data_IF_464478515576
#
_entry.id   IF_464478515576
#
_cell.length_a   1.000
_cell.length_b   1.000
_cell.length_c   1.000
_cell.angle_alpha   90.00
_cell.angle_beta   90.00
_cell.angle_gamma   90.00
#
_symmetry.space_group_name_H-M   'P 1'
#
loop_
_entity.id
_entity.type
_entity.pdbx_description
1 polymer ?
#
# COMPACT_ATOMS: atom_id res chain seq x y z
N UNK A 1 0.85 22.10 16.38
CA UNK A 1 -0.43 21.66 15.79
C UNK A 1 0.04 20.30 15.61
N UNK A 2 -0.85 19.38 16.02
CA UNK A 2 -1.29 17.77 15.97
C UNK A 2 -1.73 17.66 14.79
N UNK A 3 -0.59 17.25 13.54
CA UNK A 3 -1.36 17.00 11.97
C UNK A 3 -1.66 15.39 11.99
N UNK A 4 -2.95 15.08 11.65
CA UNK A 4 -3.84 13.95 11.75
C UNK A 4 -3.58 12.94 10.47
N UNK A 5 -2.82 12.23 10.63
CA UNK A 5 -2.35 11.48 9.83
C UNK A 5 -3.82 10.72 9.13
N UNK A 6 -3.72 10.27 8.27
CA UNK A 6 -4.37 8.97 7.62
C UNK A 6 -3.91 8.04 7.52
N UNK A 7 -4.42 6.28 7.95
CA UNK A 7 -3.71 5.31 7.97
C UNK A 7 -5.00 4.55 7.69
N UNK A 8 -4.55 3.47 6.64
CA UNK A 8 -5.87 2.56 6.39
C UNK A 8 -5.11 1.41 6.16
N UNK A 9 -5.65 0.23 6.65
CA UNK A 9 -5.26 -1.13 6.64
C UNK A 9 -6.17 -2.33 6.30
N UNK A 10 -5.67 -3.39 5.41
CA UNK A 10 -6.81 -4.30 5.08
C UNK A 10 -6.05 -5.70 5.31
N UNK A 11 -6.75 -6.82 5.21
CA UNK A 11 -5.91 -8.14 4.71
C UNK A 11 -6.55 -8.51 3.41
N UNK A 12 -5.73 -9.48 2.38
CA UNK A 12 -6.19 -9.51 1.11
C UNK A 12 -6.33 -10.16 1.09
N UNK A 13 -6.93 -11.78 1.00
CA UNK A 13 -7.15 -12.73 0.10
C UNK A 13 -5.92 -12.95 -0.80
N UNK A 14 -4.98 -13.99 -1.11
CA UNK A 14 -4.00 -14.53 -2.40
C UNK A 14 -4.55 -15.63 -2.80
N UNK A 15 -4.61 -15.58 -3.96
CA UNK A 15 -4.81 -17.43 -4.77
C UNK A 15 -3.30 -17.88 -4.25
N UNK A 16 -3.66 -19.30 -4.11
CA UNK A 16 -2.34 -20.34 -3.69
C UNK A 16 -1.94 -20.34 -4.80
N UNK A 17 -0.36 -20.34 -4.60
CA UNK A 17 0.85 -20.25 -5.57
C UNK A 17 0.74 -18.84 -6.37
N UNK A 18 0.20 -18.29 -5.99
CA UNK A 18 0.54 -16.68 -6.38
C UNK A 18 1.82 -16.33 -5.45
N UNK A 19 2.73 -15.11 -6.43
CA UNK A 19 3.85 -14.64 -5.56
C UNK A 19 3.22 -13.10 -5.34
N UNK A 20 3.49 -12.93 -4.13
CA UNK A 20 2.43 -11.38 -4.08
C UNK A 20 3.72 -10.41 -4.15
N UNK A 21 5.27 -10.57 -4.26
CA UNK A 21 6.03 -9.72 -4.65
C UNK A 21 5.56 -9.42 -6.59
N UNK A 22 5.64 -10.32 -7.07
CA UNK A 22 5.42 -10.54 -8.65
C UNK A 22 3.54 -9.42 -9.17
N UNK A 23 3.06 -9.94 -7.91
CA UNK A 23 1.70 -9.29 -8.37
C UNK A 23 1.72 -7.77 -8.02
N UNK A 24 1.94 -7.21 -7.03
CA UNK A 24 2.09 -6.37 -5.92
C UNK A 24 2.93 -5.23 -6.69
N UNK A 25 4.65 -5.49 -7.12
CA UNK A 25 5.14 -4.69 -7.51
C UNK A 25 4.94 -3.95 -8.49
N UNK A 26 4.46 -4.68 -9.74
CA UNK A 26 3.97 -4.01 -11.33
C UNK A 26 2.82 -3.65 -11.09
N UNK A 27 1.59 -3.41 -10.22
CA UNK A 27 0.75 -2.58 -9.76
C UNK A 27 1.07 -1.68 -8.72
N UNK A 28 1.54 -1.73 -8.11
CA UNK A 28 2.28 -0.27 -7.39
C UNK A 28 3.00 0.58 -8.15
N UNK A 29 4.16 0.15 -8.99
CA UNK A 29 5.45 0.72 -10.11
C UNK A 29 3.77 1.20 -11.39
N UNK A 30 2.43 0.99 -11.39
CA UNK A 30 1.31 1.41 -12.47
C UNK A 30 1.15 2.51 -11.88
N UNK A 31 0.59 2.83 -10.21
CA UNK A 31 0.17 3.56 -9.67
C UNK A 31 1.26 4.65 -9.60
N UNK A 32 2.27 4.93 -9.87
CA UNK A 32 3.88 5.92 -9.58
C UNK A 32 4.44 5.54 -8.54
N UNK A 33 4.23 4.85 -7.87
CA UNK A 33 5.03 4.54 -7.19
C UNK A 33 6.35 4.16 -6.79
N UNK A 34 7.31 4.42 -6.08
CA UNK A 34 8.69 3.82 -6.11
C UNK A 34 8.71 1.99 -5.42
N UNK A 35 9.05 0.94 -5.58
CA UNK A 35 9.06 0.06 -4.86
C UNK A 35 10.43 -0.37 -4.46
N UNK A 36 10.03 -0.82 -3.46
CA UNK A 36 11.57 -1.38 -2.45
C UNK A 36 11.06 -3.07 -1.82
N UNK A 37 11.84 -3.89 -2.40
CA UNK A 37 11.31 -5.18 -1.63
C UNK A 37 12.70 -5.35 -0.60
N UNK A 38 13.04 -5.12 0.55
CA UNK A 38 14.20 -4.96 1.92
C UNK A 38 14.24 -6.45 2.34
N UNK A 39 12.78 -7.76 1.38
CA UNK A 39 13.13 -8.78 2.22
C UNK A 39 12.34 -9.81 1.32
N UNK A 40 12.55 -11.52 1.12
CA UNK A 40 11.59 -12.13 0.61
C UNK A 40 10.06 -12.46 0.74
N UNK A 41 9.21 -11.43 2.20
CA UNK A 41 7.90 -11.66 2.52
C UNK A 41 7.71 -10.00 2.90
N UNK A 42 8.17 -9.06 2.30
CA UNK A 42 8.14 -7.54 2.67
C UNK A 42 7.85 -6.73 1.36
N UNK A 43 6.96 -6.03 1.64
CA UNK A 43 7.11 -4.91 0.16
C UNK A 43 6.59 -3.68 0.35
N UNK A 44 7.51 -2.55 0.31
CA UNK A 44 7.36 -0.84 0.44
C UNK A 44 7.08 -0.55 -0.72
N UNK A 45 6.24 0.36 -0.77
CA UNK A 45 5.92 1.61 -2.16
C UNK A 45 5.98 3.06 -1.61
N UNK A 46 6.19 3.97 -2.05
CA UNK A 46 5.99 5.72 -1.89
C UNK A 46 6.18 6.63 -2.78
N UNK A 47 5.40 7.21 -2.87
CA UNK A 47 5.56 8.54 -3.69
C UNK A 47 6.86 9.41 -3.22
N UNK A 48 7.67 9.18 -4.66
CA UNK A 48 8.96 10.12 -4.73
C UNK A 48 8.40 11.72 -4.55
N UNK A 49 8.89 12.36 -4.15
CA UNK A 49 8.41 14.01 -3.53
C UNK A 49 8.78 14.77 -4.94
N UNK A 50 7.50 15.23 -5.29
CA UNK A 50 7.59 16.09 -6.84
C UNK A 50 8.21 17.60 -6.69
N UNK A 51 7.50 18.28 -6.77
CA UNK A 51 7.57 20.24 -6.74
C UNK A 51 6.25 20.26 -6.91
N UNK A 52 5.53 20.77 -5.45
CA UNK A 52 4.63 21.20 -4.97
C UNK A 52 3.50 20.65 -4.40
N UNK A 53 4.10 19.77 -3.19
CA UNK A 53 3.09 18.82 -2.15
C UNK A 53 4.45 19.16 -1.00
N UNK A 54 3.86 18.92 0.14
CA UNK A 54 4.41 19.00 1.56
C UNK A 54 4.69 17.50 1.25
N UNK A 55 5.87 16.88 2.56
CA UNK A 55 6.30 15.84 2.01
C UNK A 55 5.39 14.80 2.89
N UNK A 56 4.58 15.17 3.97
CA UNK A 56 3.92 14.36 4.85
C UNK A 56 2.38 13.99 3.78
N UNK A 57 2.11 14.48 2.73
CA UNK A 57 0.87 14.00 2.20
C UNK A 57 1.31 13.34 0.86
N UNK A 58 2.83 12.85 1.26
CA UNK A 58 3.01 11.47 0.22
C UNK A 58 2.19 10.10 0.68
N UNK A 59 2.08 9.49 0.28
CA UNK A 59 1.29 8.05 0.45
C UNK A 59 2.69 7.04 0.21
N UNK A 60 2.70 6.29 1.67
CA UNK A 60 3.00 5.16 1.38
C UNK A 60 2.62 4.25 1.58
N UNK A 61 3.20 2.79 1.36
CA UNK A 61 2.35 1.27 1.86
C UNK A 61 3.14 0.55 1.56
N UNK A 62 2.77 -0.41 2.80
CA UNK A 62 3.73 -1.64 3.01
C UNK A 62 2.76 -3.00 3.10
N UNK A 63 3.20 -3.57 2.14
CA UNK A 63 2.16 -5.20 2.08
C UNK A 63 3.64 -6.34 3.17
N UNK A 64 2.66 -7.15 3.94
CA UNK A 64 3.84 -8.22 4.54
C UNK A 64 2.85 -9.14 4.09
N UNK A 65 3.39 -10.08 3.75
CA UNK A 65 2.88 -11.78 3.70
C UNK A 65 3.68 -13.08 4.23
N UNK A 66 4.59 -11.87 5.40
CA UNK A 66 5.11 -13.42 6.24
C UNK A 66 4.44 -14.35 6.94
N UNK A 67 3.06 -14.38 6.93
CA UNK A 67 2.19 -15.77 7.59
C UNK A 67 1.29 -15.95 6.67
N UNK A 68 1.21 -15.64 5.06
CA UNK A 68 0.85 -16.06 4.04
C UNK A 68 0.33 -17.66 4.02
N UNK A 69 1.69 -18.40 4.43
CA UNK A 69 1.59 -20.17 4.75
C UNK A 69 0.58 -20.35 5.14
N UNK A 70 -0.13 -19.76 6.64
CA UNK A 70 -1.05 -20.05 7.65
C UNK A 70 -2.15 -19.20 7.43
N UNK A 71 -2.34 -17.91 6.82
CA UNK A 71 -3.51 -16.93 6.76
C UNK A 71 -4.24 -17.49 4.95
N UNK A 72 -3.30 -17.16 4.48
CA UNK A 72 -3.26 -17.21 3.10
C UNK A 72 -4.15 -15.37 2.68
N UNK A 73 -3.65 -14.81 3.61
CA UNK A 73 -3.74 -13.35 3.16
C UNK A 73 -2.60 -12.23 3.32
N UNK A 74 -2.38 -11.73 2.57
CA UNK A 74 -1.58 -10.63 2.74
C UNK A 74 -1.84 -9.19 4.05
N UNK A 75 -0.97 -9.07 4.37
CA UNK A 75 -1.25 -7.17 4.93
C UNK A 75 -1.04 -6.46 4.23
N UNK A 76 -1.69 -5.34 3.96
CA UNK A 76 -1.69 -4.25 3.34
C UNK A 76 -1.98 -2.94 4.20
N UNK A 77 -1.05 -1.87 4.17
CA UNK A 77 -1.17 -1.14 5.06
C UNK A 77 -0.53 -0.24 4.32
N UNK A 78 -1.73 1.50 4.10
CA UNK A 78 -1.62 2.72 3.77
C UNK A 78 -0.88 3.92 4.57
N UNK A 79 -0.06 4.65 4.71
CA UNK A 79 0.03 5.83 5.25
C UNK A 79 -0.09 7.25 4.40
N UNK A 80 -0.34 8.28 4.71
CA UNK A 80 -0.26 9.77 4.31
C UNK A 80 -0.33 10.53 5.18
N UNK A 81 -0.08 11.98 5.28
CA UNK A 81 -0.24 13.10 6.44
C UNK A 81 -1.37 14.05 5.48
N UNK A 82 -2.08 13.71 4.41
CA UNK A 82 -3.39 14.18 4.14
C UNK A 82 -4.61 14.08 5.70
N UNK A 83 -4.90 15.27 5.33
CA UNK A 83 -6.01 15.28 6.23
C UNK A 83 -7.51 14.45 6.44
N UNK A 84 -7.80 13.91 7.42
CA UNK A 84 -8.59 12.86 7.49
C UNK A 84 -9.93 14.04 7.44
N UNK A 85 -10.18 15.28 7.08
CA UNK A 85 -11.19 16.09 6.69
C UNK A 85 -12.24 15.64 6.03
N UNK A 86 -11.48 14.70 4.82
CA UNK A 86 -12.35 14.41 3.42
C UNK A 86 -12.56 12.87 3.39
N UNK A 87 -13.60 12.97 2.46
CA UNK A 87 -14.62 11.90 2.56
C UNK A 87 -13.69 10.32 2.11
N UNK A 88 -12.92 10.82 1.46
CA UNK A 88 -12.17 10.16 0.85
C UNK A 88 -10.10 10.06 0.74
N UNK A 89 -10.08 10.03 1.41
CA UNK A 89 -8.66 9.92 1.31
C UNK A 89 -7.62 9.21 0.40
N UNK A 90 -6.02 9.46 0.14
CA UNK A 90 -5.92 8.47 -1.42
C UNK A 90 -5.02 7.70 -0.14
N UNK A 91 -4.85 7.89 0.23
CA UNK A 91 -4.50 6.01 1.32
C UNK A 91 -5.49 5.21 1.28
N UNK A 92 -7.01 5.70 1.33
CA UNK A 92 -8.16 4.67 1.20
C UNK A 92 -8.51 4.29 -0.57
N UNK A 93 -8.06 5.17 -1.14
CA UNK A 93 -7.73 5.15 -2.59
C UNK A 93 -7.50 3.80 -3.20
N UNK A 94 -6.08 3.90 -2.96
CA UNK A 94 -4.94 3.58 -3.00
C UNK A 94 -5.20 1.66 -2.58
N UNK A 95 -5.67 1.72 -1.53
CA UNK A 95 -5.68 1.09 -0.73
C UNK A 95 -6.53 -0.15 -1.76
N UNK A 96 -7.82 0.44 -1.76
CA UNK A 96 -9.08 0.13 -2.51
C UNK A 96 -8.65 -0.27 -3.79
N UNK A 97 -8.16 0.24 -5.00
CA UNK A 97 -7.38 0.24 -6.26
C UNK A 97 -6.41 -1.17 -5.91
N UNK A 98 -5.62 -1.32 -4.93
CA UNK A 98 -4.71 -2.70 -4.90
C UNK A 98 -6.12 -3.72 -4.73
N UNK A 99 -6.74 -3.70 -3.58
CA UNK A 99 -7.66 -4.89 -3.45
C UNK A 99 -8.61 -5.23 -4.39
N UNK A 100 -9.02 -4.24 -5.23
CA UNK A 100 -9.80 -4.44 -6.58
C UNK A 100 -8.70 -4.85 -7.85
N UNK A 101 -7.19 -4.77 -7.89
CA UNK A 101 -6.87 -5.31 -8.96
C UNK A 101 -6.24 -6.84 -8.56
N UNK A 102 -6.13 -7.06 -7.46
CA UNK A 102 -5.54 -8.40 -6.86
C UNK A 102 -6.33 -9.90 -7.62
N UNK A 103 -5.85 -10.96 -8.38
CA UNK A 103 -6.56 -11.88 -8.30
C UNK A 103 -7.23 -12.43 -7.21
N UNK A 104 -8.31 -12.74 -6.98
CA UNK A 104 -9.27 -13.47 -5.68
C UNK A 104 -8.92 -14.85 -5.98
#
# INVERSE_FOLDING_TARGET
>A
MNLAMAYCRTLIPIARGASPSELLAPLLERLGLAVEQPDGRTLMAFELPCSGRPVQDYVRVWADWSDLANTGELLLETLSGESMARSRTRCAAVLETIRSSLPA
#
